data_IF_241537512689
#
_entry.id   IF_241537512689
#
_cell.length_a   1.000
_cell.length_b   1.000
_cell.length_c   1.000
_cell.angle_alpha   90.00
_cell.angle_beta   90.00
_cell.angle_gamma   90.00
#
_symmetry.space_group_name_H-M   'P 1'
#
loop_
_entity.id
_entity.type
_entity.pdbx_description
1 polymer ?
#
# COMPACT_ATOMS: atom_id res chain seq x y z
N UNK A 1 4.87 1.51 1.09
CA UNK A 1 5.68 2.64 1.40
C UNK A 1 6.54 2.35 2.90
N UNK A 2 5.62 2.88 4.01
CA UNK A 2 6.24 2.68 5.24
C UNK A 2 6.68 1.57 5.74
N UNK A 3 5.85 0.41 5.66
CA UNK A 3 6.26 -1.09 6.33
C UNK A 3 7.38 -1.52 4.90
N UNK A 4 6.89 -1.91 3.92
CA UNK A 4 7.49 -3.16 2.87
C UNK A 4 8.52 -1.81 1.79
N UNK A 5 9.12 -0.25 2.30
CA UNK A 5 10.01 0.26 1.59
C UNK A 5 10.75 0.68 2.48
N UNK A 6 9.93 1.23 3.50
CA UNK A 6 10.98 2.09 4.47
C UNK A 6 11.30 1.44 5.94
N UNK A 7 10.83 -0.20 6.13
CA UNK A 7 11.42 -0.75 7.11
C UNK A 7 10.53 -0.29 8.63
N UNK A 8 9.51 0.26 8.44
CA UNK A 8 8.57 0.93 9.65
C UNK A 8 8.60 -0.14 10.14
N UNK A 9 8.07 -0.76 11.42
CA UNK A 9 7.25 -1.15 11.78
C UNK A 9 5.81 -1.11 11.95
N UNK A 10 5.12 -1.80 11.81
CA UNK A 10 3.54 -1.44 11.87
C UNK A 10 2.91 -0.36 13.31
N UNK A 11 3.21 0.13 13.96
CA UNK A 11 2.93 0.39 15.02
C UNK A 11 3.22 1.89 14.65
N UNK A 12 4.69 1.67 14.04
CA UNK A 12 5.12 3.49 13.68
C UNK A 12 4.70 3.77 12.38
N UNK A 13 4.38 3.37 11.62
CA UNK A 13 3.83 3.48 10.19
C UNK A 13 2.10 3.72 10.63
N UNK A 14 1.48 3.01 11.10
CA UNK A 14 0.02 3.58 11.98
C UNK A 14 0.00 4.71 12.51
N UNK A 15 1.10 5.11 13.45
CA UNK A 15 1.41 6.18 14.23
C UNK A 15 1.49 7.59 13.63
N UNK A 16 2.14 7.39 12.19
CA UNK A 16 2.62 8.43 10.89
C UNK A 16 0.83 8.73 10.11
N UNK A 17 0.73 7.56 10.34
CA UNK A 17 -0.29 7.39 9.11
C UNK A 17 -2.16 8.05 10.39
N UNK A 18 -1.94 8.25 11.65
CA UNK A 18 -2.92 8.58 12.43
C UNK A 18 -4.12 7.65 12.82
N UNK A 19 -3.95 5.89 12.05
CA UNK A 19 -4.43 5.26 12.22
C UNK A 19 -4.77 4.22 13.03
N UNK A 20 -5.10 3.01 13.51
CA UNK A 20 -4.79 1.67 13.86
C UNK A 20 -4.41 0.94 13.79
N UNK A 21 -3.36 0.12 13.97
CA UNK A 21 -1.96 -0.75 13.87
C UNK A 21 -3.05 -1.60 13.28
N UNK A 22 -3.86 -2.36 13.09
CA UNK A 22 -4.98 -3.17 12.70
C UNK A 22 -5.69 -2.81 11.25
N UNK A 23 -5.52 -1.03 11.35
CA UNK A 23 -6.15 -0.65 10.01
C UNK A 23 -5.18 -0.69 9.21
N UNK A 24 -3.72 -0.39 9.39
CA UNK A 24 -2.15 -0.31 9.07
C UNK A 24 -1.86 -1.47 8.47
N UNK A 25 -2.11 -2.82 9.28
CA UNK A 25 -1.94 -4.02 9.05
C UNK A 25 -2.94 -4.77 7.38
N UNK A 26 -4.19 -4.26 7.75
CA UNK A 26 -5.27 -4.04 6.64
C UNK A 26 -4.99 -3.83 5.65
N UNK A 27 -4.41 -2.38 5.64
CA UNK A 27 -4.14 -1.75 4.34
C UNK A 27 -2.73 -2.51 4.10
N UNK A 28 -1.93 -2.86 4.26
CA UNK A 28 -0.59 -2.95 3.75
C UNK A 28 -0.70 -4.67 3.23
N UNK A 29 -1.85 -5.65 3.80
CA UNK A 29 -1.87 -6.50 2.99
C UNK A 29 -3.29 -6.99 2.08
N UNK A 30 -4.08 -5.23 1.79
CA UNK A 30 -4.51 -5.54 0.97
C UNK A 30 -3.79 -4.59 -0.65
N UNK A 31 -2.81 -4.31 0.03
CA UNK A 31 -1.72 -3.86 -0.85
C UNK A 31 -0.87 -4.85 -1.66
N UNK A 32 -0.69 -5.40 -0.93
CA UNK A 32 0.55 -7.16 -1.32
C UNK A 32 -0.09 -7.82 -2.02
N UNK A 33 -1.70 -8.38 -1.86
CA UNK A 33 -2.65 -8.79 -2.48
C UNK A 33 -2.08 -8.12 -3.71
N UNK A 34 -2.66 -7.00 -3.94
CA UNK A 34 -2.71 -6.15 -5.18
C UNK A 34 -1.64 -6.47 -6.27
N UNK A 35 -0.26 -6.48 -6.04
CA UNK A 35 0.73 -6.46 -6.12
C UNK A 35 1.18 -7.73 -6.71
N UNK A 36 1.20 -8.61 -5.86
CA UNK A 36 1.59 -10.44 -6.07
C UNK A 36 0.39 -10.70 -7.30
N UNK A 37 -1.14 -10.64 -7.24
CA UNK A 37 -1.76 -10.46 -8.50
C UNK A 37 -1.72 -10.37 -9.91
N UNK A 38 -1.26 -8.81 -9.43
CA UNK A 38 -0.79 -7.63 -10.64
C UNK A 38 0.23 -8.67 -11.66
N UNK A 39 1.59 -9.23 -10.37
CA UNK A 39 2.45 -9.52 -11.05
C UNK A 39 2.69 -11.01 -11.95
N UNK A 40 1.87 -11.66 -11.00
CA UNK A 40 1.89 -12.83 -11.61
C UNK A 40 0.89 -13.29 -12.69
N UNK A 41 -0.34 -12.67 -12.80
CA UNK A 41 -1.14 -12.04 -13.92
C UNK A 41 -1.51 -11.62 -14.78
N UNK A 42 0.25 -10.46 -14.86
CA UNK A 42 0.79 -9.69 -15.93
C UNK A 42 -0.16 -8.38 -15.95
N UNK A 43 -0.56 -7.84 -14.87
CA UNK A 43 -1.31 -6.69 -15.39
C UNK A 43 -0.58 -5.03 -14.43
N UNK A 44 -0.35 -4.20 -15.66
CA UNK A 44 0.26 -3.26 -15.66
C UNK A 44 0.54 -2.12 -13.86
N UNK A 45 0.87 -2.18 -13.50
CA UNK A 45 0.71 -0.89 -12.82
C UNK A 45 1.14 0.66 -13.13
N UNK A 46 -0.34 1.07 -13.04
CA UNK A 46 -0.70 2.39 -13.52
C UNK A 46 -0.69 3.13 -12.48
N UNK A 47 -0.27 4.44 -12.82
CA UNK A 47 0.09 5.63 -11.50
C UNK A 47 -1.40 6.73 -12.36
N UNK A 48 -2.24 6.89 -11.89
CA UNK A 48 -3.12 8.15 -12.25
C UNK A 48 -2.30 9.24 -12.49
N UNK A 49 -2.80 9.59 -13.91
CA UNK A 49 -1.84 10.85 -14.25
C UNK A 49 -3.07 11.89 -13.71
N UNK A 50 -2.44 13.34 -13.36
CA UNK A 50 -3.26 14.53 -12.75
C UNK A 50 -4.55 15.02 -13.08
N UNK A 51 -4.08 14.63 -14.59
CA UNK A 51 -4.97 15.10 -15.98
C UNK A 51 -6.38 14.12 -15.76
N UNK A 52 -6.19 12.67 -14.99
CA UNK A 52 -7.58 11.73 -14.57
C UNK A 52 -8.55 12.08 -13.82
N UNK A 53 -8.56 13.17 -12.98
CA UNK A 53 -9.07 13.95 -12.07
C UNK A 53 -9.93 15.23 -12.51
N UNK A 54 -10.31 15.43 -14.19
CA UNK A 54 -10.82 16.40 -14.82
C UNK A 54 -12.16 16.06 -15.81
#
# INVERSE_FOLDING_TARGET
>A
RLADLEGLSQQQAADQMGISRQTFGNTVKSARFKVAKSLVEGHALVFPNEESNL
#
